data_IF_485731552043
#
_entry.id   IF_485731552043
#
_cell.length_a   1.000
_cell.length_b   1.000
_cell.length_c   1.000
_cell.angle_alpha   90.00
_cell.angle_beta   90.00
_cell.angle_gamma   90.00
#
_symmetry.space_group_name_H-M   'P 1'
#
loop_
_entity.id
_entity.type
_entity.pdbx_description
1 polymer ?
#
# COMPACT_ATOMS: atom_id res chain seq x y z
N UNK A 1 -1.80 1.05 12.97
CA UNK A 1 -1.60 2.18 12.62
C UNK A 1 -0.94 2.38 11.92
N UNK A 2 0.29 1.79 11.01
CA UNK A 2 0.96 1.71 9.71
C UNK A 2 -0.11 1.55 8.51
N UNK A 3 -1.08 0.14 8.94
CA UNK A 3 -2.11 0.30 7.81
C UNK A 3 -3.14 0.87 7.41
N UNK A 4 -4.00 1.58 8.57
CA UNK A 4 -4.53 3.00 8.88
C UNK A 4 -4.14 3.86 8.00
N UNK A 5 -3.09 4.51 8.10
CA UNK A 5 -2.54 5.25 7.29
C UNK A 5 -2.77 5.02 6.04
N UNK A 6 -1.80 3.87 5.54
CA UNK A 6 -1.63 3.41 4.60
C UNK A 6 -3.09 3.64 3.28
N UNK A 7 -4.04 2.89 4.29
CA UNK A 7 -5.51 2.95 3.61
C UNK A 7 -6.37 3.85 3.50
N UNK A 8 -6.19 5.02 4.19
CA UNK A 8 -6.45 6.76 4.24
C UNK A 8 -5.88 6.84 3.31
N UNK A 9 -4.17 7.30 2.82
CA UNK A 9 -3.58 7.52 1.55
C UNK A 9 -4.18 7.09 0.18
N UNK A 10 -4.40 6.01 0.43
CA UNK A 10 -5.34 4.98 -0.67
C UNK A 10 -6.12 5.99 -0.85
N UNK A 11 -7.48 5.78 0.00
CA UNK A 11 -8.26 6.63 -0.16
C UNK A 11 -8.41 7.87 -0.75
N UNK A 12 -7.59 8.78 -0.23
CA UNK A 12 -7.74 10.59 -0.55
C UNK A 12 -7.22 10.35 -2.17
N UNK A 13 -6.03 9.23 -2.22
CA UNK A 13 -4.82 9.26 -3.50
C UNK A 13 -6.33 8.92 -5.00
N UNK A 14 -6.58 7.60 -4.65
CA UNK A 14 -7.36 6.66 -5.74
C UNK A 14 -8.71 6.60 -5.37
N UNK A 15 -9.11 7.29 -4.24
CA UNK A 15 -10.72 6.96 -4.02
C UNK A 15 -10.90 5.32 -4.08
N UNK A 16 -12.00 5.15 -4.76
CA UNK A 16 -13.26 3.85 -4.93
C UNK A 16 -11.99 2.62 -5.47
N UNK A 17 -11.29 2.95 -6.43
CA UNK A 17 -10.15 2.00 -6.46
C UNK A 17 -8.98 1.21 -5.97
N UNK A 18 -8.98 2.25 -5.21
CA UNK A 18 -8.03 1.85 -3.76
C UNK A 18 -8.41 0.60 -3.02
N UNK A 19 -9.37 0.70 -3.25
CA UNK A 19 -10.57 -0.57 -1.91
C UNK A 19 -9.75 -1.69 -1.71
N UNK A 20 -9.45 -2.49 -2.77
CA UNK A 20 -8.39 -4.11 -3.66
C UNK A 20 -7.54 -3.43 -2.60
N UNK A 21 -6.37 -2.87 -2.75
CA UNK A 21 -4.71 -2.04 -2.38
C UNK A 21 -5.48 -2.07 -1.07
N UNK A 22 -6.61 -1.44 -0.35
CA UNK A 22 -6.63 -1.16 1.04
C UNK A 22 -7.14 -2.42 1.99
N UNK A 23 -7.81 -3.52 1.74
CA UNK A 23 -7.52 -5.17 1.66
C UNK A 23 -6.58 -5.64 2.05
N UNK A 24 -5.83 -5.31 0.97
CA UNK A 24 -4.54 -6.18 0.71
C UNK A 24 -3.40 -5.76 1.70
N UNK A 25 -3.42 -4.71 2.04
CA UNK A 25 -2.74 -3.95 2.78
C UNK A 25 -3.44 -3.99 4.28
N UNK A 26 -4.20 -4.37 4.24
CA UNK A 26 -4.86 -4.95 5.95
C UNK A 26 -4.65 -6.57 5.97
N UNK A 27 -4.55 -7.65 4.84
CA UNK A 27 -3.76 -8.70 4.91
C UNK A 27 -2.37 -8.82 5.61
N UNK A 28 -1.26 -7.21 5.65
CA UNK A 28 -0.29 -7.52 5.74
C UNK A 28 -0.13 -7.27 7.19
N UNK A 29 0.28 -8.45 7.75
CA UNK A 29 1.24 -8.21 9.44
C UNK A 29 2.64 -8.09 9.64
N UNK A 30 2.94 -8.05 8.35
CA UNK A 30 4.71 -8.05 8.32
C UNK A 30 4.66 -6.15 8.53
N UNK A 31 5.72 -5.50 9.60
CA UNK A 31 5.70 -4.06 9.98
C UNK A 31 7.06 -3.97 8.79
N UNK A 32 7.99 -4.82 8.75
CA UNK A 32 9.05 -4.63 7.60
C UNK A 32 8.30 -3.95 6.35
N UNK A 33 7.26 -4.89 5.99
CA UNK A 33 6.64 -4.88 4.35
C UNK A 33 5.87 -3.78 4.85
N UNK A 34 5.60 -2.74 5.47
CA UNK A 34 3.98 -2.09 5.82
C UNK A 34 5.24 -0.88 5.94
N UNK A 35 6.49 -0.85 6.43
CA UNK A 35 7.59 0.15 6.60
C UNK A 35 7.98 0.57 5.31
N UNK A 36 8.41 -0.28 4.49
CA UNK A 36 9.01 -0.49 3.11
C UNK A 36 7.99 0.11 2.41
N UNK A 37 6.32 -0.29 2.16
CA UNK A 37 5.55 0.08 1.50
C UNK A 37 5.20 1.93 1.72
N UNK A 38 5.23 1.88 3.21
CA UNK A 38 4.92 3.64 3.77
C UNK A 38 5.94 4.51 2.96
N UNK A 39 7.54 3.95 3.41
CA UNK A 39 8.04 4.83 2.92
C UNK A 39 8.75 5.20 1.53
N UNK A 40 8.00 4.33 0.25
CA UNK A 40 7.81 4.46 -0.86
C UNK A 40 6.48 4.84 -1.47
N UNK A 41 5.16 4.31 -1.26
CA UNK A 41 3.93 5.27 -1.17
C UNK A 41 4.05 6.64 -1.73
N UNK A 42 5.45 7.40 -1.09
CA UNK A 42 5.51 9.13 -1.23
C UNK A 42 6.11 9.12 -2.14
N UNK A 43 7.17 8.17 -2.61
CA UNK A 43 7.52 8.55 -3.94
C UNK A 43 6.68 8.10 -5.39
N UNK A 44 5.99 7.15 -5.28
CA UNK A 44 4.90 6.83 -5.91
C UNK A 44 3.77 7.81 -6.64
N UNK A 45 3.83 8.42 -8.03
CA UNK A 45 2.82 9.28 -8.21
C UNK A 45 1.23 8.69 -8.48
N UNK A 46 1.28 7.45 -9.02
CA UNK A 46 0.66 6.92 -10.02
C UNK A 46 -0.08 5.59 -9.19
N UNK A 47 -1.11 5.18 -9.03
CA UNK A 47 -2.20 4.19 -8.57
C UNK A 47 -1.15 2.23 -9.15
N UNK A 48 -0.98 2.83 -10.22
CA UNK A 48 -0.25 1.30 -10.80
C UNK A 48 0.99 0.96 -10.15
N UNK A 49 1.86 1.86 -10.08
CA UNK A 49 3.01 1.89 -8.72
C UNK A 49 3.05 2.06 -7.92
N UNK A 50 2.21 2.47 -7.01
CA UNK A 50 1.86 1.54 -5.68
C UNK A 50 1.28 0.63 -5.98
N UNK A 51 0.04 0.27 -6.62
CA UNK A 51 0.02 -1.42 -6.72
C UNK A 51 0.67 -2.07 -6.90
N UNK A 52 1.79 -2.45 -7.75
CA UNK A 52 2.99 -2.74 -8.25
C UNK A 52 3.82 -3.03 -7.28
N UNK A 53 4.39 -1.82 -6.44
CA UNK A 53 5.09 -1.91 -4.73
C UNK A 53 4.52 -3.04 -3.73
N UNK A 54 3.19 -2.66 -3.59
CA UNK A 54 2.51 -3.59 -2.41
C UNK A 54 2.42 -4.86 -3.13
N UNK A 55 2.61 -5.74 -4.47
CA UNK A 55 2.00 -7.16 -4.78
C UNK A 55 3.56 -7.12 -4.73
N UNK A 56 4.58 -6.27 -4.77
CA UNK A 56 6.25 -6.77 -4.80
C UNK A 56 6.77 -7.28 -3.70
N UNK A 57 5.88 -6.42 -2.53
CA UNK A 57 6.45 -6.53 -0.90
C UNK A 57 5.86 -7.75 -0.51
N UNK A 58 4.79 -8.55 -1.27
CA UNK A 58 3.77 -9.58 -0.61
C UNK A 58 4.14 -10.92 -1.00
N UNK A 59 5.21 -10.45 -2.19
CA UNK A 59 5.51 -12.05 -3.07
C UNK A 59 7.58 -11.60 -2.79
N UNK A 60 7.80 -11.64 -1.99
CA UNK A 60 9.58 -11.94 -1.60
C UNK A 60 9.90 -12.84 -2.65
N UNK A 61 10.58 -12.40 -3.78
CA UNK A 61 10.97 -14.06 -4.90
C UNK A 61 12.15 -14.39 -4.17
#
# INVERSE_FOLDING_TARGET
MAQDILCQFLEVSFGAESQALQETVRTITDLEVLSRITNQIFLAAQFEEVSALIQSSLHPH
#
